data_IF_295781813225
#
_entry.id   IF_295781813225
#
_cell.length_a   1.000
_cell.length_b   1.000
_cell.length_c   1.000
_cell.angle_alpha   90.00
_cell.angle_beta   90.00
_cell.angle_gamma   90.00
#
_symmetry.space_group_name_H-M   'P 1'
#
loop_
_entity.id
_entity.type
_entity.pdbx_description
1 polymer ?
#
# COMPACT_ATOMS: atom_id res chain seq x y z
N UNK A 1 -16.30 -20.18 2.12
CA UNK A 1 -16.83 -18.26 2.53
C UNK A 1 -16.62 -17.23 1.30
N UNK A 2 -17.86 -16.77 1.34
CA UNK A 2 -18.02 -15.81 0.21
C UNK A 2 -16.75 -14.75 0.13
N UNK A 3 -15.98 -14.71 -0.79
CA UNK A 3 -14.93 -13.95 -1.31
C UNK A 3 -15.78 -13.18 -1.40
N UNK A 4 -14.99 -11.38 -1.44
CA UNK A 4 -15.43 -10.21 -2.17
C UNK A 4 -16.36 -10.55 -3.07
N UNK A 5 -17.62 -9.82 -2.68
CA UNK A 5 -18.96 -9.98 -4.29
C UNK A 5 -18.38 -8.49 -5.28
N UNK A 6 -18.69 -8.50 -6.52
CA UNK A 6 -18.53 -7.55 -7.60
C UNK A 6 -18.89 -6.01 -6.71
N UNK A 7 -19.70 -5.76 -5.63
CA UNK A 7 -20.35 -4.53 -5.27
C UNK A 7 -18.85 -4.22 -4.09
N UNK A 8 -18.54 -5.15 -3.55
CA UNK A 8 -16.69 -5.07 -2.02
C UNK A 8 -15.49 -4.40 -3.54
N UNK A 9 -15.60 -5.09 -4.62
CA UNK A 9 -14.31 -5.43 -5.68
C UNK A 9 -14.76 -3.27 -6.31
N UNK A 10 -15.67 -3.40 -6.68
CA UNK A 10 -16.47 -1.99 -7.08
C UNK A 10 -15.54 -0.97 -6.48
N UNK A 11 -15.70 -1.01 -4.79
CA UNK A 11 -15.62 -0.09 -4.35
C UNK A 11 -14.57 -0.06 -3.82
N UNK A 12 -13.64 -1.12 -3.81
CA UNK A 12 -12.66 -1.36 -3.35
C UNK A 12 -11.62 -0.44 -4.83
N UNK A 13 -12.01 -0.91 -5.45
CA UNK A 13 -11.31 -0.65 -6.73
C UNK A 13 -11.78 1.56 -7.09
N UNK A 14 -12.47 1.66 -6.34
CA UNK A 14 -12.82 3.06 -6.26
C UNK A 14 -12.02 3.94 -5.40
N UNK A 15 -11.80 2.97 -4.50
CA UNK A 15 -10.40 3.32 -3.28
C UNK A 15 -8.64 3.10 -3.46
N UNK A 16 -8.62 2.72 -4.91
CA UNK A 16 -7.22 2.22 -5.46
C UNK A 16 -6.65 0.98 -5.25
N UNK A 17 -7.60 -0.13 -4.98
CA UNK A 17 -7.63 -1.31 -4.21
C UNK A 17 -8.11 -1.86 -5.15
N UNK A 18 -7.25 -2.95 -6.63
CA UNK A 18 -7.89 -3.97 -7.28
C UNK A 18 -7.19 -5.33 -6.47
N UNK A 19 -8.23 -5.93 -6.95
CA UNK A 19 -8.06 -7.88 -6.25
C UNK A 19 -7.56 -8.71 -7.93
N UNK A 20 -6.79 -9.18 -8.29
CA UNK A 20 -6.32 -10.52 -9.43
C UNK A 20 -6.35 -11.34 -8.60
N UNK A 21 -7.57 -12.68 -9.08
CA UNK A 21 -7.35 -13.94 -8.84
C UNK A 21 -6.81 -14.83 -10.28
N UNK A 22 -5.85 -15.67 -10.40
CA UNK A 22 -5.24 -16.32 -10.69
C UNK A 22 -4.72 -17.13 -10.09
N UNK A 23 -4.16 -18.08 -11.19
CA UNK A 23 -3.89 -19.84 -11.16
C UNK A 23 -2.95 -19.66 -9.52
N UNK A 24 -2.01 -19.10 -9.57
CA UNK A 24 -1.27 -19.05 -8.34
C UNK A 24 -1.58 -18.62 -6.97
N UNK A 25 -2.62 -17.47 -6.86
CA UNK A 25 -3.18 -16.92 -5.81
C UNK A 25 -3.74 -15.49 -6.01
N UNK A 26 -4.02 -15.26 -4.93
CA UNK A 26 -4.84 -13.64 -5.00
C UNK A 26 -3.98 -12.24 -5.17
N UNK A 27 -3.75 -11.75 -6.24
CA UNK A 27 -2.95 -10.40 -6.20
C UNK A 27 -3.57 -9.64 -5.77
N UNK A 28 -3.26 -8.69 -4.56
CA UNK A 28 -3.96 -7.37 -4.50
C UNK A 28 -2.68 -5.93 -5.09
N UNK A 29 -3.63 -5.62 -6.34
CA UNK A 29 -3.16 -4.55 -6.31
C UNK A 29 -3.29 -3.29 -5.99
N UNK A 30 -2.29 -2.05 -5.64
CA UNK A 30 -2.23 -0.74 -4.66
C UNK A 30 -2.10 0.33 -5.61
N UNK A 31 -2.09 1.35 -5.67
CA UNK A 31 -1.94 2.47 -6.20
C UNK A 31 -1.59 3.20 -4.39
N UNK A 32 -1.60 4.39 -4.73
CA UNK A 32 -0.68 5.50 -2.92
C UNK A 32 -2.34 5.75 -2.56
N UNK A 33 -3.09 5.95 -3.35
CA UNK A 33 -4.41 5.91 -2.71
C UNK A 33 -5.08 4.95 -1.93
N UNK A 34 -5.06 3.33 -2.28
CA UNK A 34 -5.35 2.26 -2.00
C UNK A 34 -4.38 2.38 -0.65
N UNK A 35 -2.90 2.37 -0.71
CA UNK A 35 -2.11 2.23 0.33
C UNK A 35 -2.90 3.36 1.64
N UNK A 36 -3.31 4.50 1.13
CA UNK A 36 -3.63 5.41 2.22
C UNK A 36 -4.99 4.70 2.67
N UNK A 37 -5.68 4.83 1.98
CA UNK A 37 -6.89 3.74 2.00
C UNK A 37 -6.70 2.44 3.55
N UNK A 38 -5.63 1.69 3.63
CA UNK A 38 -5.39 0.94 4.10
C UNK A 38 -4.96 0.84 5.50
N UNK A 39 -3.89 2.02 5.46
CA UNK A 39 -3.12 2.09 6.40
C UNK A 39 -4.22 3.37 7.30
N UNK A 40 -4.85 4.03 6.49
CA UNK A 40 -5.20 5.00 7.56
C UNK A 40 -6.84 4.00 8.96
N UNK A 41 -7.26 2.87 7.51
CA UNK A 41 -8.30 2.24 8.39
C UNK A 41 -7.21 1.10 9.54
N UNK A 42 -6.15 0.81 9.25
CA UNK A 42 -5.39 0.54 10.33
C UNK A 42 -5.28 0.99 11.36
N UNK A 43 -4.66 2.42 10.83
CA UNK A 43 -4.32 3.11 12.07
C UNK A 43 -5.52 3.67 12.86
N UNK A 44 -7.01 3.21 12.72
CA UNK A 44 -8.34 3.41 13.90
C UNK A 44 -8.42 2.35 14.07
N UNK A 45 -7.97 1.17 14.14
CA UNK A 45 -7.95 -0.25 14.34
C UNK A 45 -7.14 0.22 15.97
N UNK A 46 -8.08 -0.28 16.82
CA UNK A 46 -7.07 -0.63 18.59
C UNK A 46 -6.25 -1.84 18.79
N UNK A 47 -6.57 -2.67 17.74
CA UNK A 47 -5.75 -3.90 17.85
C UNK A 47 -4.28 -3.65 17.07
N UNK A 48 -3.12 -4.42 17.77
CA UNK A 48 -2.37 -4.80 17.33
C UNK A 48 -2.06 -6.05 16.71
N UNK A 49 -1.78 -6.08 15.69
CA UNK A 49 -1.30 -7.01 14.62
C UNK A 49 -2.37 -7.60 13.35
N UNK A 50 -2.74 -6.66 12.85
CA UNK A 50 -3.72 -6.27 11.62
C UNK A 50 -2.91 -7.44 10.52
N UNK A 51 -3.66 -8.44 9.52
CA UNK A 51 -3.40 -9.44 8.62
C UNK A 51 -4.32 -8.56 7.57
N UNK A 52 -3.21 -8.27 6.35
CA UNK A 52 -4.40 -7.95 5.20
C UNK A 52 -5.05 -9.27 4.76
N UNK A 53 -5.86 -9.39 5.01
CA UNK A 53 -7.08 -10.40 4.79
C UNK A 53 -8.13 -9.98 3.86
N UNK A 54 -8.79 -11.08 2.91
CA UNK A 54 -10.12 -10.64 2.09
C UNK A 54 -11.40 -10.42 3.13
N UNK A 55 -11.94 -10.45 4.53
CA UNK A 55 -12.38 -10.11 5.40
C UNK A 55 -11.68 -8.71 5.72
N UNK A 56 -10.30 -8.41 5.84
CA UNK A 56 -10.09 -6.59 6.23
C UNK A 56 -10.41 -5.48 4.55
N UNK A 57 -10.18 -6.74 3.87
CA UNK A 57 -10.21 -5.76 2.27
C UNK A 57 -12.22 -5.49 2.51
N UNK A 58 -12.95 -6.41 3.02
CA UNK A 58 -14.31 -6.34 2.90
C UNK A 58 -14.70 -5.41 3.74
N UNK A 59 -14.11 -5.00 5.21
CA UNK A 59 -14.02 -4.30 6.20
C UNK A 59 -13.70 -2.45 5.34
N UNK A 60 -12.70 -2.86 5.01
CA UNK A 60 -12.15 -1.13 3.82
C UNK A 60 -13.05 -0.67 2.87
N UNK A 61 -13.69 -1.65 2.43
CA UNK A 61 -14.61 -1.39 1.54
C UNK A 61 -16.06 -0.78 1.42
N UNK A 62 -16.53 -1.21 2.94
CA UNK A 62 -17.47 -0.48 3.47
C UNK A 62 -16.98 0.19 4.23
N UNK A 63 -15.74 0.89 4.91
CA UNK A 63 -15.21 1.94 5.66
C UNK A 63 -15.44 3.13 4.81
N UNK A 64 -15.48 4.24 5.66
CA UNK A 64 -15.87 5.75 5.33
C UNK A 64 -15.01 6.44 5.88
N UNK A 65 -14.40 7.79 5.20
CA UNK A 65 -13.54 8.19 5.83
C UNK A 65 -13.66 9.12 7.17
N UNK A 66 -12.99 9.05 7.97
CA UNK A 66 -13.16 9.86 9.27
C UNK A 66 -12.50 11.09 8.93
N UNK A 67 -13.40 11.79 10.59
CA UNK A 67 -12.53 13.20 10.58
C UNK A 67 -10.75 13.02 10.82
N UNK A 68 -10.80 12.20 10.99
CA UNK A 68 -9.46 11.75 11.74
C UNK A 68 -8.17 11.49 10.64
N UNK A 69 -8.49 10.86 9.57
CA UNK A 69 -7.51 10.91 8.32
C UNK A 69 -6.54 11.60 7.74
N UNK A 70 -5.64 10.76 7.46
CA UNK A 70 -4.09 11.45 7.79
C UNK A 70 -4.05 11.31 6.10
N UNK A 71 -2.92 12.44 5.84
CA UNK A 71 -2.27 12.01 4.55
C UNK A 71 -1.35 11.23 5.07
N UNK A 72 -1.08 10.21 3.33
CA UNK A 72 0.09 9.55 3.55
C UNK A 72 0.56 10.53 2.30
N UNK A 73 2.23 9.94 2.98
CA UNK A 73 3.54 10.21 2.53
C UNK A 73 4.41 9.16 2.21
N UNK A 74 5.00 9.51 0.85
CA UNK A 74 5.72 8.01 0.15
C UNK A 74 6.86 9.21 0.36
N UNK A 75 8.19 8.52 0.63
CA UNK A 75 9.80 8.64 0.06
C UNK A 75 9.80 7.67 -0.35
N UNK A 76 11.30 8.07 -0.98
CA UNK A 76 11.78 7.13 -2.01
C UNK A 76 13.61 7.84 -1.26
N UNK A 77 14.68 6.55 -1.49
CA UNK A 77 15.67 6.63 -1.42
C UNK A 77 16.12 6.45 -2.72
N UNK A 78 17.18 6.63 -3.43
CA UNK A 78 18.13 6.20 -3.80
C UNK A 78 19.28 5.68 -3.72
N UNK A 79 19.79 4.21 -4.08
CA UNK A 79 20.96 3.17 -3.75
C UNK A 79 21.32 2.93 -4.76
N UNK A 80 22.92 3.57 -5.24
CA UNK A 80 23.91 2.97 -5.99
C UNK A 80 24.29 2.14 -5.34
N UNK A 81 24.37 1.05 -6.38
CA UNK A 81 25.21 -0.71 -6.08
C UNK A 81 26.50 -0.59 -6.79
N UNK A 82 27.38 -1.57 -6.90
CA UNK A 82 28.50 -1.96 -7.42
C UNK A 82 28.79 -1.89 -9.16
N UNK A 83 27.60 -2.33 -9.23
CA UNK A 83 27.24 -2.58 -10.87
C UNK A 83 26.39 -1.62 -11.44
N UNK A 84 27.10 0.27 -11.06
CA UNK A 84 25.96 1.30 -11.48
C UNK A 84 24.66 1.11 -11.62
N UNK A 85 23.95 -0.03 -11.44
CA UNK A 85 22.78 0.22 -11.11
C UNK A 85 22.11 0.79 -9.52
N UNK A 86 21.21 1.48 -10.15
CA UNK A 86 20.41 2.38 -9.32
C UNK A 86 18.72 1.41 -8.63
N UNK A 87 18.69 1.43 -7.27
CA UNK A 87 17.79 0.81 -6.64
C UNK A 87 17.10 1.79 -5.82
N UNK A 88 15.86 1.67 -5.58
CA UNK A 88 14.97 2.45 -5.01
C UNK A 88 14.46 1.90 -4.09
N UNK A 89 14.75 2.53 -2.28
CA UNK A 89 14.03 1.72 -1.35
C UNK A 89 12.99 2.96 -1.21
N UNK A 90 11.26 2.91 -0.93
CA UNK A 90 10.40 3.26 -0.68
C UNK A 90 9.71 3.37 0.80
N UNK A 91 9.50 4.47 1.50
CA UNK A 91 9.01 4.65 2.49
C UNK A 91 7.63 5.20 2.84
N UNK A 92 6.87 4.49 3.00
CA UNK A 92 5.26 4.64 3.43
C UNK A 92 5.24 5.36 4.77
N UNK A 93 4.69 6.30 4.98
CA UNK A 93 3.77 6.88 6.58
C UNK A 93 2.74 7.75 6.53
N UNK A 94 1.74 7.69 7.20
CA UNK A 94 0.96 8.45 7.83
C UNK A 94 1.00 9.93 8.33
N UNK A 95 0.74 11.04 7.85
CA UNK A 95 1.40 12.52 8.40
C UNK A 95 1.04 11.94 9.73
N UNK A 96 2.44 12.58 10.91
CA UNK A 96 1.84 12.51 12.39
C UNK A 96 0.99 11.22 13.03
N UNK A 97 2.04 9.76 12.23
CA UNK A 97 1.79 9.31 12.87
C UNK A 97 3.67 8.43 13.74
N UNK A 98 2.86 7.66 14.68
CA UNK A 98 4.49 7.41 15.45
C UNK A 98 5.66 6.04 14.74
N UNK A 99 6.91 6.33 14.75
CA UNK A 99 7.84 5.54 14.45
C UNK A 99 7.69 4.24 13.63
N UNK A 100 6.81 3.61 14.24
CA UNK A 100 6.70 2.05 14.65
C UNK A 100 5.51 1.99 13.40
N UNK A 101 5.32 3.05 12.72
CA UNK A 101 3.84 3.19 11.03
C UNK A 101 4.35 3.12 10.09
N UNK A 102 5.77 3.61 10.18
CA UNK A 102 6.41 3.57 8.95
C UNK A 102 6.62 1.74 8.26
N UNK A 103 6.64 1.77 7.12
CA UNK A 103 6.74 0.90 6.43
C UNK A 103 7.51 1.37 5.36
N UNK A 104 8.84 0.23 5.32
CA UNK A 104 9.97 0.30 4.37
C UNK A 104 9.92 -1.09 3.23
N UNK A 105 9.66 -0.59 1.83
CA UNK A 105 10.01 -1.79 0.50
C UNK A 105 11.52 -2.29 0.93
N UNK A 106 11.68 -3.17 0.32
CA UNK A 106 13.16 -3.67 -0.21
C UNK A 106 13.50 -2.73 -1.16
N UNK A 107 14.63 -2.77 -1.90
CA UNK A 107 15.10 -1.65 -2.57
C UNK A 107 14.97 -2.60 -3.90
N UNK A 108 13.90 -1.69 -5.01
CA UNK A 108 13.87 -2.16 -6.34
C UNK A 108 14.30 -1.27 -7.14
N UNK A 109 14.69 -1.82 -8.52
CA UNK A 109 14.45 -1.38 -9.61
C UNK A 109 14.10 -0.29 -10.37
N UNK A 110 12.76 -0.57 -10.17
CA UNK A 110 11.24 0.08 -10.73
C UNK A 110 10.27 0.68 -9.96
N UNK A 111 10.78 2.13 -9.60
CA UNK A 111 9.90 2.86 -8.88
C UNK A 111 8.41 2.85 -9.57
N UNK A 112 7.88 2.39 -11.04
CA UNK A 112 6.65 2.53 -11.04
C UNK A 112 5.74 1.08 -10.82
N UNK A 113 6.43 0.37 -10.84
CA UNK A 113 5.82 -1.02 -10.14
C UNK A 113 6.70 -1.95 -9.32
N UNK A 114 6.61 -2.50 -8.05
CA UNK A 114 6.96 -3.52 -7.24
C UNK A 114 6.24 -4.20 -6.79
N UNK A 115 6.84 -5.82 -6.36
CA UNK A 115 5.97 -6.59 -5.44
C UNK A 115 6.61 -6.53 -4.22
N UNK A 116 6.05 -6.20 -3.29
CA UNK A 116 6.53 -6.25 -1.94
C UNK A 116 5.85 -7.41 -0.99
N UNK A 117 6.52 -8.34 0.17
CA UNK A 117 6.42 -9.24 1.08
C UNK A 117 6.37 -9.15 2.62
N UNK A 118 5.88 -10.30 3.10
CA UNK A 118 5.65 -9.80 4.65
C UNK A 118 6.25 -9.19 5.42
N UNK A 119 7.48 -9.11 5.18
CA UNK A 119 8.84 -8.40 5.91
C UNK A 119 8.56 -7.60 6.98
N UNK A 120 7.65 -6.26 6.41
CA UNK A 120 8.10 -4.75 6.73
C UNK A 120 7.02 -4.16 6.86
N UNK A 121 6.13 -4.22 6.59
CA UNK A 121 4.29 -3.66 6.84
C UNK A 121 3.99 -3.58 8.52
N UNK A 122 3.22 -3.04 8.65
CA UNK A 122 2.35 -2.86 10.18
C UNK A 122 1.17 -3.48 10.06
N UNK A 123 1.04 -3.99 8.85
CA UNK A 123 0.31 -5.35 8.77
C UNK A 123 1.02 -6.68 8.22
N UNK A 124 0.70 -7.81 8.82
CA UNK A 124 0.78 -8.98 8.16
C UNK A 124 0.33 -9.22 6.94
N UNK A 125 0.99 -9.98 5.80
CA UNK A 125 0.40 -10.44 4.72
C UNK A 125 0.17 -11.62 4.67
N UNK A 126 -0.53 -12.20 4.06
CA UNK A 126 -0.63 -13.67 4.36
C UNK A 126 0.33 -14.69 3.34
N UNK A 127 0.49 -15.91 3.35
CA UNK A 127 1.33 -16.32 2.56
C UNK A 127 1.16 -16.91 1.12
N UNK A 128 -0.21 -16.38 0.67
CA UNK A 128 -1.43 -16.94 0.04
C UNK A 128 -1.80 -15.75 -0.98
N UNK A 129 -1.08 -14.39 -0.61
CA UNK A 129 -1.41 -13.18 -1.09
C UNK A 129 -0.08 -12.28 -1.43
N UNK A 130 -0.37 -12.01 -2.76
CA UNK A 130 0.51 -10.82 -3.45
C UNK A 130 0.18 -9.98 -3.43
N UNK A 131 1.38 -8.39 -2.83
CA UNK A 131 0.78 -7.14 -2.85
C UNK A 131 1.80 -6.51 -3.64
N UNK A 132 0.80 -5.87 -5.23
CA UNK A 132 1.67 -5.17 -6.02
C UNK A 132 1.12 -3.96 -6.15
N UNK A 133 2.37 -3.10 -6.11
CA UNK A 133 1.92 -1.30 -6.03
C UNK A 133 2.75 -0.53 -7.13
N UNK A 134 1.70 0.23 -7.70
CA UNK A 134 1.92 0.78 -8.62
C UNK A 134 1.71 2.41 -8.47
N UNK A 135 2.63 2.99 -9.63
CA UNK A 135 2.21 4.52 -9.76
C UNK A 135 2.46 4.79 -10.74
N UNK A 136 1.82 5.93 -11.23
CA UNK A 136 1.56 6.36 -12.33
C UNK A 136 2.42 7.11 -12.69
N UNK A 137 2.51 7.54 -13.96
CA UNK A 137 4.13 8.28 -14.25
C UNK A 137 4.36 9.91 -13.68
N UNK A 138 3.39 10.23 -13.45
CA UNK A 138 3.83 11.50 -12.74
C UNK A 138 3.87 11.46 -11.31
N UNK A 139 2.91 10.30 -10.39
CA UNK A 139 3.63 9.90 -9.10
C UNK A 139 5.15 9.55 -8.85
N UNK A 140 5.24 8.70 -10.11
CA UNK A 140 6.96 8.67 -10.19
C UNK A 140 7.90 9.73 -10.15
N UNK A 141 7.62 10.41 -11.17
CA UNK A 141 8.21 12.26 -11.04
C UNK A 141 8.22 12.53 -9.86
N UNK A 142 7.24 12.78 -9.53
CA UNK A 142 6.94 13.56 -7.51
C UNK A 142 7.98 12.46 -6.69
N UNK A 143 7.94 11.33 -6.86
CA UNK A 143 8.70 10.80 -5.76
C UNK A 143 10.67 10.46 -6.06
N UNK A 144 11.12 10.78 -7.94
CA UNK A 144 12.40 11.32 -8.10
C UNK A 144 12.77 12.53 -7.22
N UNK A 145 11.70 13.58 -7.46
CA UNK A 145 11.85 14.74 -6.85
C UNK A 145 11.89 14.88 -5.04
N UNK A 146 11.79 13.54 -4.18
CA UNK A 146 12.13 13.74 -2.78
C UNK A 146 10.79 13.31 -2.01
N UNK A 147 9.38 13.30 -2.26
CA UNK A 147 8.41 13.55 -1.76
C UNK A 147 6.86 13.19 -2.67
N UNK A 148 6.54 12.26 -2.80
CA UNK A 148 4.92 11.81 -2.77
C UNK A 148 3.68 12.28 -1.46
N UNK A 149 2.90 12.95 -1.98
CA UNK A 149 1.90 13.57 -1.10
C UNK A 149 0.88 13.09 -1.29
N UNK A 150 -0.16 12.39 -0.55
CA UNK A 150 -1.27 12.31 -1.26
C UNK A 150 -2.43 12.52 -0.53
N UNK A 151 -2.99 13.39 -0.75
CA UNK A 151 -3.86 14.66 -0.24
C UNK A 151 -5.64 14.08 0.52
N UNK A 152 -5.99 14.79 1.14
CA UNK A 152 -7.31 14.53 0.67
C UNK A 152 -8.03 14.16 -0.34
N UNK A 153 -8.57 13.77 -0.85
CA UNK A 153 -9.17 13.88 -1.98
C UNK A 153 -11.12 13.61 -1.47
#
# INVERSE_FOLDING_TARGET
>A
MKALNENHIEKLSRKGIGIKEDSIGLTIELNPKGMAWILNFISELKHRNISLTLTLLKEISAYQKSKKWKELRCKITSIEAYDNSIYYSHVFYLNSTPPKMFFSCDPVKNINHFTFFHENTPFKIRNDLQIDMYFSKQESMKLKQGDLIIENG
#
